data_IF_214722458627
#
_entry.id   IF_214722458627
#
_cell.length_a   1.000
_cell.length_b   1.000
_cell.length_c   1.000
_cell.angle_alpha   90.00
_cell.angle_beta   90.00
_cell.angle_gamma   90.00
#
_symmetry.space_group_name_H-M   'P 1'
#
loop_
_entity.id
_entity.type
_entity.pdbx_description
1 polymer ?
#
# COMPACT_ATOMS: atom_id res chain seq x y z
N UNK A 1 -25.70 14.06 -25.86
CA UNK A 1 -24.60 13.34 -25.40
C UNK A 1 -24.65 14.44 -23.67
N UNK A 2 -25.50 13.05 -22.95
CA UNK A 2 -25.32 13.67 -20.98
C UNK A 2 -23.92 13.99 -20.60
N UNK A 3 -24.15 15.27 -20.00
CA UNK A 3 -22.63 15.74 -19.56
C UNK A 3 -22.59 14.52 -18.81
N UNK A 4 -21.03 14.38 -18.27
CA UNK A 4 -20.97 13.57 -17.15
C UNK A 4 -20.50 14.54 -15.95
N UNK A 5 -22.02 14.39 -14.87
CA UNK A 5 -21.86 15.37 -13.82
C UNK A 5 -20.42 14.94 -13.36
N UNK A 6 -19.65 15.81 -13.33
CA UNK A 6 -18.37 15.96 -12.47
C UNK A 6 -18.41 15.70 -11.13
N UNK A 7 -17.60 14.72 -10.79
CA UNK A 7 -17.35 14.21 -8.83
C UNK A 7 -17.53 15.09 -8.08
N UNK A 8 -17.98 15.72 -6.78
CA UNK A 8 -17.73 16.11 -5.60
C UNK A 8 -16.49 16.03 -5.18
N UNK A 9 -15.54 16.61 -4.28
CA UNK A 9 -14.86 16.65 -3.26
C UNK A 9 -14.83 15.23 -2.02
N UNK A 10 -16.42 15.22 -1.60
CA UNK A 10 -16.77 13.63 -0.84
C UNK A 10 -16.38 12.74 -1.70
N UNK A 11 -16.64 12.20 -3.13
CA UNK A 11 -17.32 11.35 -4.24
C UNK A 11 -16.16 10.88 -4.41
N UNK A 12 -14.45 12.13 -4.61
CA UNK A 12 -13.43 11.85 -5.00
C UNK A 12 -13.01 10.80 -3.75
N UNK A 13 -12.75 11.81 -2.54
CA UNK A 13 -12.53 10.74 -1.14
C UNK A 13 -12.98 9.74 -0.55
N UNK A 14 -14.06 9.79 -1.12
CA UNK A 14 -14.86 7.98 -0.98
C UNK A 14 -14.13 7.13 -1.55
N UNK A 15 -13.67 7.14 -2.72
CA UNK A 15 -13.59 6.70 -4.14
C UNK A 15 -12.06 6.07 -3.79
N UNK A 16 -11.10 7.45 -3.39
CA UNK A 16 -9.52 6.73 -2.76
C UNK A 16 -9.60 6.09 -1.78
N UNK A 17 -10.93 6.62 -0.79
CA UNK A 17 -10.57 5.70 0.69
C UNK A 17 -11.34 3.78 0.54
N UNK A 18 -12.16 3.99 -0.51
CA UNK A 18 -12.42 2.62 -0.89
C UNK A 18 -11.09 1.82 -1.73
N UNK A 19 -10.72 2.29 -2.37
CA UNK A 19 -9.15 1.97 -3.27
C UNK A 19 -8.36 1.44 -2.47
N UNK A 20 -8.16 2.19 -1.17
CA UNK A 20 -7.07 1.96 -0.21
C UNK A 20 -7.44 1.21 0.76
N UNK A 21 -8.98 0.78 0.93
CA UNK A 21 -9.40 -0.48 2.44
C UNK A 21 -9.22 -1.77 1.53
N UNK A 22 -9.49 -1.49 0.51
CA UNK A 22 -9.09 -2.88 -0.41
C UNK A 22 -7.58 -3.18 -0.54
N UNK A 23 -6.59 -1.92 -0.68
CA UNK A 23 -5.66 -2.23 -0.83
C UNK A 23 -4.84 -2.58 0.54
N UNK A 24 -5.38 -1.94 1.55
CA UNK A 24 -5.08 -2.44 2.91
C UNK A 24 -5.44 -4.15 3.24
N UNK A 25 -6.57 -4.42 2.86
CA UNK A 25 -7.11 -5.66 2.50
C UNK A 25 -5.95 -6.64 2.03
N UNK A 26 -5.62 -6.56 1.28
CA UNK A 26 -4.82 -7.18 0.18
C UNK A 26 -3.14 -7.39 1.13
N UNK A 27 -2.72 -5.95 1.41
CA UNK A 27 -1.15 -6.33 1.96
C UNK A 27 -1.59 -7.18 3.35
N UNK A 28 -2.69 -6.86 3.85
CA UNK A 28 -3.07 -7.68 5.51
C UNK A 28 -2.92 -9.25 5.27
N UNK A 29 -3.26 -9.82 4.32
CA UNK A 29 -3.62 -11.08 3.92
C UNK A 29 -2.27 -11.34 3.62
N UNK A 30 -1.51 -10.26 3.18
CA UNK A 30 0.57 -10.93 2.99
C UNK A 30 1.03 -10.92 4.01
N UNK A 31 0.24 -9.72 5.22
CA UNK A 31 1.26 -10.13 6.64
C UNK A 31 0.63 -12.01 6.94
N UNK A 32 -0.52 -11.98 6.95
CA UNK A 32 -1.04 -13.10 7.63
C UNK A 32 -0.67 -14.77 6.94
N UNK A 33 -0.37 -14.40 5.97
CA UNK A 33 0.79 -15.25 4.92
C UNK A 33 2.35 -15.67 5.83
N UNK A 34 2.74 -14.05 5.51
CA UNK A 34 4.36 -14.49 6.23
C UNK A 34 4.09 -14.84 7.60
N UNK A 35 2.97 -14.90 8.41
CA UNK A 35 3.00 -14.59 9.55
C UNK A 35 2.21 -16.38 10.07
N UNK A 36 2.38 -16.81 9.06
CA UNK A 36 1.52 -18.55 8.94
C UNK A 36 2.98 -19.29 8.73
N UNK A 37 3.79 -19.07 7.73
CA UNK A 37 4.78 -19.50 6.91
C UNK A 37 5.93 -19.56 8.24
N UNK A 38 5.51 -18.03 9.32
CA UNK A 38 6.93 -18.54 10.59
C UNK A 38 6.39 -19.08 11.88
N UNK A 39 4.95 -19.13 12.15
CA UNK A 39 4.35 -19.74 12.82
C UNK A 39 4.93 -21.74 12.63
N UNK A 40 4.80 -21.73 11.27
CA UNK A 40 4.75 -23.22 10.94
C UNK A 40 6.27 -23.53 11.02
N UNK A 41 7.15 -22.71 10.46
CA UNK A 41 8.54 -23.06 10.77
C UNK A 41 9.02 -23.54 11.99
N UNK A 42 8.44 -22.19 13.09
CA UNK A 42 9.30 -22.30 14.19
C UNK A 42 8.40 -23.27 15.20
N UNK A 43 7.29 -23.54 15.03
CA UNK A 43 6.80 -24.92 15.36
C UNK A 43 7.40 -26.12 14.99
N UNK A 44 8.12 -26.42 13.87
CA UNK A 44 8.92 -26.92 13.53
C UNK A 44 10.43 -27.94 14.19
N UNK A 45 10.75 -26.79 15.50
CA UNK A 45 11.61 -26.44 16.09
C UNK A 45 13.28 -26.18 15.90
N UNK A 46 13.23 -26.01 14.32
CA UNK A 46 14.01 -24.30 13.95
C UNK A 46 13.45 -23.00 14.17
N UNK A 47 13.15 -21.97 14.95
CA UNK A 47 13.12 -21.10 15.73
C UNK A 47 14.15 -20.07 15.07
N UNK A 48 15.38 -20.46 14.90
CA UNK A 48 16.54 -20.10 14.41
C UNK A 48 16.90 -20.21 12.64
N UNK A 49 16.19 -21.11 12.22
CA UNK A 49 16.16 -21.25 10.82
C UNK A 49 16.28 -19.75 9.76
N UNK A 50 17.05 -19.75 9.10
CA UNK A 50 16.46 -18.41 7.87
C UNK A 50 15.44 -18.09 7.65
N UNK A 51 14.44 -19.05 7.22
CA UNK A 51 13.30 -19.54 6.60
C UNK A 51 12.31 -18.63 7.70
N UNK A 52 12.42 -19.13 8.94
CA UNK A 52 11.56 -18.29 10.03
C UNK A 52 12.05 -16.77 10.06
N UNK A 53 13.50 -16.59 9.81
CA UNK A 53 13.74 -14.99 10.31
C UNK A 53 13.05 -14.18 8.87
N UNK A 54 13.57 -14.66 8.04
CA UNK A 54 13.06 -14.18 6.40
C UNK A 54 11.55 -13.96 6.41
N UNK A 55 10.45 -14.61 6.63
CA UNK A 55 9.12 -14.99 6.69
C UNK A 55 9.00 -13.60 8.35
N UNK A 56 9.47 -13.19 9.02
CA UNK A 56 8.99 -12.64 10.17
C UNK A 56 9.54 -11.40 9.67
N UNK A 57 10.53 -11.11 9.14
CA UNK A 57 10.99 -10.17 8.49
C UNK A 57 10.14 -9.16 7.29
N UNK A 58 9.51 -10.44 6.38
CA UNK A 58 9.28 -10.17 5.43
C UNK A 58 7.29 -9.10 6.10
N UNK A 59 7.14 -10.08 7.18
CA UNK A 59 5.77 -9.75 8.04
C UNK A 59 5.66 -8.27 8.21
N UNK A 60 6.85 -7.97 8.95
CA UNK A 60 6.78 -6.66 9.97
C UNK A 60 7.19 -5.74 8.66
N UNK A 61 7.73 -5.87 7.78
CA UNK A 61 7.72 -4.90 6.22
C UNK A 61 6.60 -4.70 5.86
N UNK A 62 5.70 -5.72 5.54
CA UNK A 62 4.65 -5.63 5.17
C UNK A 62 3.75 -4.77 5.72
N UNK A 63 3.62 -5.33 7.48
CA UNK A 63 3.21 -4.33 8.25
C UNK A 63 3.34 -2.73 8.24
N UNK A 64 4.72 -2.50 7.99
CA UNK A 64 5.14 -1.35 7.87
C UNK A 64 4.62 -0.88 7.00
N UNK A 65 4.75 -0.91 5.32
CA UNK A 65 3.73 -0.92 4.60
C UNK A 65 2.43 -0.45 4.23
N UNK A 66 1.80 -1.24 5.31
CA UNK A 66 0.29 -1.08 5.39
C UNK A 66 0.26 0.32 6.43
N UNK A 67 0.97 1.02 7.13
CA UNK A 67 1.08 1.92 8.11
C UNK A 67 1.46 3.44 6.97
N UNK A 68 2.74 2.66 6.12
CA UNK A 68 2.77 4.13 4.86
C UNK A 68 1.52 3.95 4.57
N UNK A 69 0.95 3.40 3.58
CA UNK A 69 -0.45 3.17 2.85
C UNK A 69 -1.54 4.45 3.58
N UNK A 70 -1.45 3.28 4.63
CA UNK A 70 -2.74 4.79 5.25
C UNK A 70 -2.00 5.92 6.14
N UNK A 71 -0.71 6.57 5.78
CA UNK A 71 0.16 7.67 5.65
C UNK A 71 -0.57 8.63 4.83
N UNK A 72 -0.99 7.93 4.05
CA UNK A 72 -1.83 9.07 2.61
C UNK A 72 -3.25 9.26 3.08
N UNK A 73 -4.00 8.70 3.76
CA UNK A 73 -5.10 8.96 4.24
C UNK A 73 -5.46 9.83 5.00
N UNK A 74 -4.19 10.38 6.03
CA UNK A 74 -4.29 11.36 7.05
C UNK A 74 -3.99 12.84 6.37
N UNK A 75 -2.94 12.47 5.26
CA UNK A 75 -3.11 14.02 3.92
C UNK A 75 -4.48 14.40 3.78
N UNK A 76 -5.39 13.57 3.19
CA UNK A 76 -6.18 13.97 2.65
C UNK A 76 -7.47 14.26 3.53
N UNK A 77 -7.59 13.71 5.08
CA UNK A 77 -8.27 13.62 6.28
C UNK A 77 -7.74 15.29 6.51
N UNK A 78 -6.40 15.62 6.69
CA UNK A 78 -6.06 17.04 7.48
C UNK A 78 -6.84 17.95 5.86
N UNK A 79 -6.77 17.83 5.00
CA UNK A 79 -7.77 18.49 3.63
C UNK A 79 -8.68 18.95 3.89
N UNK A 80 -9.47 17.49 4.12
CA UNK A 80 -11.26 17.54 4.33
C UNK A 80 -11.65 18.43 5.71
N UNK A 81 -10.51 18.16 6.73
CA UNK A 81 -11.16 18.86 8.16
C UNK A 81 -11.07 20.65 7.75
N UNK A 82 -9.67 21.31 7.03
CA UNK A 82 -9.41 22.63 6.58
C UNK A 82 -10.53 22.91 5.76
N UNK A 83 -11.23 22.04 5.26
CA UNK A 83 -12.14 22.83 3.91
C UNK A 83 -11.79 23.82 3.35
N UNK A 84 -10.59 24.18 2.91
CA UNK A 84 -10.40 25.30 1.94
C UNK A 84 -9.41 24.81 0.57
N UNK A 85 -9.82 25.79 -0.38
CA UNK A 85 -9.39 25.01 -1.87
C UNK A 85 -7.75 24.76 -1.91
N UNK A 86 -6.98 25.90 -1.07
CA UNK A 86 -5.72 25.68 -1.09
C UNK A 86 -5.21 24.13 -0.26
N UNK A 87 -5.83 24.20 0.76
CA UNK A 87 -5.43 22.85 1.32
C UNK A 87 -5.94 21.17 0.45
N UNK A 88 -7.09 21.70 -0.43
CA UNK A 88 -7.20 20.62 -1.21
C UNK A 88 -6.14 20.07 -1.93
N UNK A 89 -5.62 21.70 -2.58
CA UNK A 89 -4.84 21.44 -3.65
C UNK A 89 -3.36 20.70 -2.96
N UNK A 90 -2.96 21.21 -1.93
CA UNK A 90 -1.47 21.27 -1.51
C UNK A 90 -1.89 19.47 -1.04
N UNK A 91 -2.73 19.03 -0.53
CA UNK A 91 -3.06 17.48 0.10
C UNK A 91 -2.58 17.07 -1.50
N UNK A 92 -3.67 17.46 -1.96
CA UNK A 92 -3.09 16.54 -3.55
C UNK A 92 -1.79 16.53 -3.49
N UNK A 93 -1.27 17.23 -3.89
CA UNK A 93 0.21 17.25 -4.25
C UNK A 93 0.99 16.29 -3.47
N UNK A 94 0.59 16.81 -1.89
CA UNK A 94 1.91 16.40 -1.02
C UNK A 94 1.54 14.69 -0.92
N UNK A 95 -0.17 14.21 -1.48
CA UNK A 95 -0.14 12.92 -0.98
C UNK A 95 -0.12 12.06 -2.27
N UNK A 96 0.22 12.64 -3.35
CA UNK A 96 1.29 12.10 -4.81
C UNK A 96 3.17 12.26 -4.31
N UNK A 97 2.95 12.99 -3.98
CA UNK A 97 4.66 12.53 -3.64
C UNK A 97 4.47 11.87 -2.55
N UNK A 98 4.03 11.71 -1.50
CA UNK A 98 4.14 10.55 -0.50
C UNK A 98 4.15 9.46 -1.22
N UNK A 99 3.19 9.17 -2.07
CA UNK A 99 2.88 7.71 -2.34
C UNK A 99 4.37 7.43 -3.41
N UNK A 100 4.83 8.11 -4.51
CA UNK A 100 5.67 7.85 -5.43
C UNK A 100 7.02 8.07 -4.39
N UNK A 101 7.22 8.80 -3.03
CA UNK A 101 8.85 9.01 -2.68
C UNK A 101 8.89 7.85 -1.16
N UNK A 102 7.63 7.90 -0.78
CA UNK A 102 7.78 7.28 -0.11
C UNK A 102 6.76 5.08 0.21
N UNK A 103 6.00 5.54 -0.12
CA UNK A 103 5.26 4.07 0.05
C UNK A 103 5.57 3.05 -1.00
N UNK A 104 6.05 4.10 -2.53
CA UNK A 104 6.82 2.99 -3.60
C UNK A 104 8.46 2.64 -3.65
N UNK A 105 8.80 3.61 -2.90
CA UNK A 105 10.48 3.36 -2.44
C UNK A 105 10.07 2.35 -1.39
N UNK A 106 9.40 2.25 -0.47
CA UNK A 106 9.48 1.39 0.35
C UNK A 106 8.98 0.04 0.20
N UNK A 107 7.60 0.02 -0.57
CA UNK A 107 7.31 -1.71 -1.53
C UNK A 107 8.20 -1.87 -2.14
N UNK A 108 9.00 -1.39 -2.94
CA UNK A 108 10.00 -1.67 -4.19
C UNK A 108 11.50 -2.38 -3.11
N UNK A 109 11.80 -1.45 -2.51
CA UNK A 109 12.61 -2.24 -0.64
C UNK A 109 12.19 -3.70 -0.55
N UNK A 110 10.76 -4.09 -0.11
CA UNK A 110 10.20 -5.35 0.17
C UNK A 110 10.66 -6.23 -0.87
N UNK A 111 10.54 -5.19 -2.25
CA UNK A 111 10.57 -6.48 -3.87
C UNK A 111 12.08 -6.79 -3.85
N UNK A 112 12.91 -5.72 -3.79
CA UNK A 112 14.35 -6.11 -3.64
C UNK A 112 14.80 -6.67 -2.31
N UNK A 113 14.36 -6.92 -0.93
CA UNK A 113 14.62 -7.91 0.20
C UNK A 113 14.12 -9.19 -0.25
N UNK A 114 12.80 -9.67 -0.58
CA UNK A 114 12.51 -10.80 -1.27
C UNK A 114 13.39 -11.22 -1.92
N UNK A 115 13.98 -10.91 -3.07
CA UNK A 115 14.83 -11.46 -3.93
C UNK A 115 16.37 -12.01 -3.72
N UNK A 116 17.14 -11.23 -2.78
CA UNK A 116 17.44 -11.33 -1.94
C UNK A 116 18.37 -11.74 -1.09
N UNK A 117 17.09 -12.38 -0.09
CA UNK A 117 17.07 -13.40 1.13
C UNK A 117 17.45 -14.69 0.58
N UNK A 118 17.80 -15.23 1.94
CA UNK A 118 18.52 -16.67 1.46
C UNK A 118 17.62 -17.28 2.61
N UNK A 119 16.99 -18.30 2.05
CA UNK A 119 16.28 -19.18 2.34
C UNK A 119 16.71 -21.10 2.57
N UNK A 120 16.39 -21.15 3.71
CA UNK A 120 17.26 -22.73 3.62
C UNK A 120 16.24 -24.05 3.07
N UNK A 121 15.13 -23.65 2.93
CA UNK A 121 14.19 -24.38 2.26
C UNK A 121 13.87 -23.66 0.75
N UNK A 122 14.33 -24.18 -0.23
CA UNK A 122 14.02 -23.90 -1.60
C UNK A 122 12.90 -23.96 -2.15
N UNK A 123 12.12 -25.04 -1.83
CA UNK A 123 10.55 -24.99 -2.11
C UNK A 123 9.83 -24.05 -1.44
N UNK A 124 9.74 -23.88 -0.32
CA UNK A 124 9.05 -22.89 0.19
C UNK A 124 9.49 -21.39 -0.43
N UNK A 125 10.80 -21.17 -0.76
CA UNK A 125 11.20 -19.95 -1.25
C UNK A 125 10.46 -19.72 -2.20
N UNK A 126 10.30 -20.71 -3.70
CA UNK A 126 9.74 -20.88 -4.88
C UNK A 126 8.74 -20.20 -4.54
N UNK A 127 7.88 -20.92 -4.25
CA UNK A 127 6.08 -20.64 -3.70
C UNK A 127 5.92 -19.61 -3.45
N UNK A 128 6.67 -19.19 -2.14
CA UNK A 128 6.32 -18.21 -1.50
C UNK A 128 6.71 -16.71 -1.97
N UNK A 129 7.83 -16.67 -2.41
CA UNK A 129 8.37 -15.94 -3.46
C UNK A 129 7.65 -15.13 -4.60
N UNK A 130 7.20 -16.33 -5.49
CA UNK A 130 6.76 -16.04 -6.54
C UNK A 130 5.13 -15.36 -6.17
N UNK A 131 4.22 -16.06 -5.37
CA UNK A 131 2.93 -15.15 -4.67
C UNK A 131 2.86 -14.43 -4.21
N UNK A 132 4.09 -13.80 -3.38
CA UNK A 132 4.43 -12.28 -2.57
C UNK A 132 4.95 -11.56 -3.35
N UNK A 133 5.76 -11.90 -4.72
CA UNK A 133 6.39 -10.55 -5.65
C UNK A 133 5.19 -10.16 -6.73
N UNK A 134 4.23 -11.49 -7.17
CA UNK A 134 3.34 -11.30 -7.95
C UNK A 134 1.85 -10.20 -7.23
N UNK A 135 2.13 -10.40 -5.27
CA UNK A 135 0.83 -9.79 -5.08
C UNK A 135 1.43 -8.34 -4.61
N UNK A 136 2.44 -7.86 -4.33
CA UNK A 136 3.51 -6.80 -4.44
C UNK A 136 3.32 -6.27 -5.69
N UNK A 137 3.68 -6.71 -7.01
CA UNK A 137 3.85 -5.74 -8.09
C UNK A 137 2.13 -5.74 -8.60
N UNK A 138 1.35 -6.00 -8.14
CA UNK A 138 -0.65 -6.02 -8.31
C UNK A 138 -0.57 -4.61 -7.50
N UNK A 139 -0.05 -4.96 -6.20
CA UNK A 139 -0.37 -3.53 -5.15
C UNK A 139 0.31 -2.39 -5.66
N UNK A 140 1.68 -2.32 -6.28
CA UNK A 140 2.40 -1.76 -7.07
C UNK A 140 1.80 -0.72 -8.13
N UNK A 141 1.19 -1.67 -8.81
CA UNK A 141 0.38 -1.29 -9.96
C UNK A 141 -0.44 -0.15 -10.07
N UNK A 142 -1.36 -0.66 -8.75
CA UNK A 142 -2.60 0.01 -8.53
C UNK A 142 -2.37 1.22 -7.52
N UNK A 143 -1.28 1.54 -7.45
CA UNK A 143 -0.59 2.90 -6.78
C UNK A 143 0.20 3.62 -7.41
N UNK A 144 -0.07 3.60 -8.65
CA UNK A 144 0.63 4.27 -9.41
C UNK A 144 -0.52 5.61 -10.26
N UNK A 145 -0.24 6.82 -10.10
CA UNK A 145 -0.91 8.05 -9.57
C UNK A 145 -1.83 7.85 -11.42
N UNK A 146 -3.24 7.56 -11.40
CA UNK A 146 -3.86 7.70 -12.57
C UNK A 146 -3.89 8.88 -12.70
N UNK A 147 -4.20 9.41 -13.48
CA UNK A 147 -3.67 11.59 -14.13
C UNK A 147 -4.86 11.87 -13.82
N UNK A 148 -4.95 13.32 -13.03
CA UNK A 148 -5.76 14.08 -12.39
C UNK A 148 -7.05 13.71 -13.60
N UNK A 149 -8.01 13.58 -13.08
CA UNK A 149 -8.88 13.98 -13.99
C UNK A 149 -9.62 15.73 -13.57
N UNK A 150 -9.41 16.91 -14.59
CA UNK A 150 -9.30 17.83 -14.02
C UNK A 150 -10.72 18.49 -13.08
N UNK A 151 -10.57 18.83 -11.92
CA UNK A 151 -11.20 19.19 -11.06
C UNK A 151 -11.63 20.82 -11.01
N UNK A 152 -13.06 21.13 -11.44
CA UNK A 152 -13.15 22.21 -12.10
C UNK A 152 -13.49 23.83 -10.80
N UNK A 153 -12.90 24.28 -10.73
CA UNK A 153 -12.40 25.21 -10.09
C UNK A 153 -13.37 25.79 -9.13
N UNK A 154 -14.39 25.81 -9.18
CA UNK A 154 -15.53 26.66 -9.01
C UNK A 154 -16.51 26.45 -7.90
N UNK A 155 -15.95 25.57 -7.13
CA UNK A 155 -17.05 25.05 -5.82
C UNK A 155 -16.37 25.41 -4.36
N UNK A 156 -15.86 25.85 -4.39
CA UNK A 156 -14.97 26.93 -3.46
C UNK A 156 -15.65 28.20 -2.65
N UNK A 157 -16.91 28.46 -3.43
CA UNK A 157 -17.69 29.60 -3.00
C UNK A 157 -19.07 28.84 -2.98
N UNK A 158 -19.23 28.78 -1.88
CA UNK A 158 -20.76 28.24 -0.95
C UNK A 158 -20.90 28.14 0.36
#
# INVERSE_FOLDING_TARGET
MAAQKKPSVRDVLWRKKHARDQMLDAVGKLCDEAWAIFEKVAADRSSSSNDAVVAREIGLRLRSLAYLIEGEHYIDRIAFELQTKESYITASEVARAYVAEMVMTYLDGILSYGRQCKWDNEVLREEYRDSLEKSLEEIRAALIPVPPQAVDEAAADS
#
